data_IF_236135565428
#
_entry.id   IF_236135565428
#
_cell.length_a   1.000
_cell.length_b   1.000
_cell.length_c   1.000
_cell.angle_alpha   90.00
_cell.angle_beta   90.00
_cell.angle_gamma   90.00
#
_symmetry.space_group_name_H-M   'P 1'
#
loop_
_entity.id
_entity.type
_entity.pdbx_description
1 polymer ?
#
# COMPACT_ATOMS: atom_id res chain seq x y z
N UNK A 1 0.29 -16.91 -23.81
CA UNK A 1 -0.36 -15.96 -23.65
C UNK A 1 -0.43 -15.97 -22.45
N UNK A 2 -0.42 -15.04 -21.69
CA UNK A 2 -1.01 -15.41 -20.18
C UNK A 2 -2.38 -15.04 -19.97
N UNK A 3 -3.14 -15.38 -19.33
CA UNK A 3 -4.56 -15.60 -19.00
C UNK A 3 -4.88 -13.89 -18.56
N UNK A 4 -5.74 -13.56 -19.19
CA UNK A 4 -6.48 -12.15 -18.61
C UNK A 4 -6.39 -12.58 -16.73
N UNK A 5 -6.74 -13.67 -16.23
CA UNK A 5 -6.95 -13.76 -14.65
C UNK A 5 -5.21 -13.77 -14.06
N UNK A 6 -4.25 -13.68 -14.69
CA UNK A 6 -2.71 -13.35 -14.28
C UNK A 6 -2.58 -12.21 -14.67
N UNK A 7 -3.01 -11.63 -15.69
CA UNK A 7 -2.71 -10.13 -16.00
C UNK A 7 -3.62 -9.01 -14.94
N UNK A 8 -4.62 -9.79 -14.29
CA UNK A 8 -5.62 -8.92 -13.60
C UNK A 8 -4.79 -9.39 -12.14
N UNK A 9 -4.88 -10.11 -11.81
CA UNK A 9 -3.32 -10.71 -10.55
C UNK A 9 -2.19 -9.83 -10.50
N UNK A 10 -1.57 -9.86 -11.68
CA UNK A 10 -0.40 -8.83 -11.36
C UNK A 10 -0.31 -7.40 -11.38
N UNK A 11 -1.47 -7.03 -12.23
CA UNK A 11 -1.87 -5.61 -12.04
C UNK A 11 -2.25 -5.10 -10.76
N UNK A 12 -2.99 -5.80 -9.89
CA UNK A 12 -3.75 -5.69 -8.67
C UNK A 12 -2.86 -5.54 -7.63
N UNK A 13 -1.34 -6.80 -7.37
CA UNK A 13 -0.28 -6.79 -6.91
C UNK A 13 0.37 -5.77 -6.86
N UNK A 14 0.65 -4.71 -8.18
CA UNK A 14 1.51 -3.83 -8.31
C UNK A 14 1.01 -2.75 -7.75
N UNK A 15 -0.15 -2.62 -8.16
CA UNK A 15 -1.11 -1.56 -7.42
C UNK A 15 -1.51 -1.32 -6.05
N UNK A 16 -1.05 -2.88 -5.23
CA UNK A 16 -0.95 -3.09 -3.95
C UNK A 16 0.01 -2.75 -3.39
N UNK A 17 1.14 -2.37 -3.95
CA UNK A 17 2.55 -1.93 -3.66
C UNK A 17 3.61 -3.07 -3.43
N UNK A 18 3.41 -4.38 -4.47
CA UNK A 18 4.34 -5.28 -4.34
C UNK A 18 5.36 -4.99 -5.17
N UNK A 19 6.70 -5.16 -4.47
CA UNK A 19 7.94 -4.96 -5.10
C UNK A 19 7.72 -5.69 -6.29
N UNK A 20 8.33 -5.10 -7.72
CA UNK A 20 8.70 -5.80 -9.12
C UNK A 20 9.48 -7.48 -8.76
N UNK A 21 10.81 -7.37 -7.48
CA UNK A 21 11.05 -8.84 -7.37
C UNK A 21 10.09 -9.36 -6.67
N UNK A 22 9.52 -9.21 -6.29
CA UNK A 22 7.96 -10.17 -5.17
C UNK A 22 7.46 -10.56 -6.69
N UNK A 23 6.95 -9.73 -7.43
CA UNK A 23 5.67 -10.05 -8.45
C UNK A 23 6.68 -11.15 -9.32
N UNK A 24 8.19 -10.76 -9.70
CA UNK A 24 9.06 -11.79 -10.46
C UNK A 24 8.68 -13.59 -9.99
N UNK A 25 9.00 -13.58 -8.36
CA UNK A 25 8.91 -14.46 -7.71
C UNK A 25 7.92 -15.45 -7.40
N UNK A 26 6.56 -14.51 -7.82
CA UNK A 26 5.63 -15.39 -8.18
C UNK A 26 5.14 -15.71 -9.02
N UNK A 27 5.32 -14.94 -9.98
CA UNK A 27 5.23 -15.17 -11.58
C UNK A 27 5.75 -16.77 -11.63
N UNK A 28 7.32 -16.75 -11.28
CA UNK A 28 8.06 -18.01 -11.44
C UNK A 28 7.35 -19.17 -10.47
N UNK A 29 6.99 -19.00 -9.65
CA UNK A 29 6.31 -20.33 -8.68
C UNK A 29 4.67 -20.21 -9.29
N UNK A 30 3.98 -19.46 -9.77
CA UNK A 30 2.96 -19.82 -9.47
C UNK A 30 2.53 -20.43 -11.50
N UNK A 31 3.88 -20.00 -12.18
CA UNK A 31 3.08 -20.43 -13.41
C UNK A 31 4.19 -21.04 -14.21
N UNK A 32 5.13 -21.98 -13.06
CA UNK A 32 6.55 -22.36 -13.26
C UNK A 32 7.85 -21.94 -14.77
N UNK A 33 7.31 -20.38 -14.87
CA UNK A 33 8.28 -20.18 -15.45
C UNK A 33 9.45 -19.60 -15.34
N UNK A 34 10.64 -19.45 -16.18
CA UNK A 34 12.25 -18.97 -16.18
C UNK A 34 12.18 -17.10 -15.73
N UNK A 35 13.10 -16.70 -14.95
CA UNK A 35 13.23 -15.73 -14.36
C UNK A 35 13.30 -14.90 -15.70
N UNK A 36 13.98 -15.40 -16.77
CA UNK A 36 13.85 -14.24 -18.06
C UNK A 36 12.41 -14.32 -18.91
N UNK A 37 11.62 -15.09 -18.46
CA UNK A 37 10.12 -15.25 -18.77
C UNK A 37 9.32 -14.05 -18.51
N UNK A 38 9.90 -14.72 -16.95
CA UNK A 38 9.45 -13.52 -15.90
C UNK A 38 9.41 -12.02 -16.02
N UNK A 39 10.72 -11.66 -16.11
CA UNK A 39 11.13 -10.04 -16.78
C UNK A 39 10.36 -9.47 -17.71
N UNK A 40 10.03 -10.37 -19.25
CA UNK A 40 9.31 -10.38 -20.43
C UNK A 40 8.24 -9.64 -19.76
N UNK A 41 7.19 -10.64 -19.30
CA UNK A 41 6.29 -10.48 -18.87
C UNK A 41 6.18 -8.67 -18.03
N UNK A 42 6.98 -8.50 -17.26
CA UNK A 42 6.71 -7.31 -16.20
C UNK A 42 7.07 -6.52 -17.01
N UNK A 43 8.16 -6.58 -17.88
CA UNK A 43 8.62 -5.35 -19.18
C UNK A 43 7.55 -4.87 -20.33
N UNK A 44 6.84 -5.84 -20.10
CA UNK A 44 5.30 -5.57 -21.25
C UNK A 44 4.44 -5.22 -20.27
N UNK A 45 4.33 -5.28 -19.22
CA UNK A 45 2.91 -4.15 -18.85
C UNK A 45 3.22 -2.74 -18.66
N UNK A 46 4.49 -1.99 -19.15
CA UNK A 46 4.77 -0.76 -19.08
C UNK A 46 4.77 0.12 -17.76
N UNK A 47 5.42 -0.48 -16.85
CA UNK A 47 5.38 -0.09 -15.18
C UNK A 47 5.98 1.43 -15.30
N UNK A 48 5.35 2.02 -14.94
CA UNK A 48 6.35 3.46 -14.39
C UNK A 48 7.34 3.04 -14.11
N UNK A 49 8.62 3.70 -14.59
CA UNK A 49 10.44 3.87 -14.34
C UNK A 49 10.39 4.74 -12.99
N UNK A 50 10.91 3.74 -12.18
CA UNK A 50 11.82 4.74 -10.78
C UNK A 50 12.17 6.23 -11.41
N UNK A 51 11.95 6.73 -10.62
CA UNK A 51 12.23 8.38 -10.80
C UNK A 51 13.68 7.90 -10.59
N UNK A 52 14.28 9.55 -11.69
CA UNK A 52 15.86 9.64 -11.03
C UNK A 52 16.11 10.60 -10.26
N UNK A 53 15.31 11.48 -9.63
CA UNK A 53 15.54 12.08 -9.02
C UNK A 53 13.74 12.54 -7.90
N UNK A 54 14.53 12.44 -6.56
CA UNK A 54 13.09 12.58 -5.67
C UNK A 54 13.23 14.13 -4.99
N UNK A 55 12.17 14.97 -5.35
CA UNK A 55 12.83 16.09 -4.53
C UNK A 55 11.91 15.94 -3.00
N UNK A 56 12.80 15.46 -2.16
CA UNK A 56 12.14 15.46 -0.66
C UNK A 56 11.88 16.50 -0.41
N UNK A 57 12.97 17.80 -0.60
CA UNK A 57 12.40 19.60 -0.04
C UNK A 57 11.01 19.55 0.18
N UNK A 58 10.34 19.41 -1.38
CA UNK A 58 8.99 19.73 -1.79
C UNK A 58 7.86 19.19 -0.60
N UNK A 59 8.55 17.52 -0.41
CA UNK A 59 7.40 16.92 0.66
C UNK A 59 7.62 17.28 2.04
N UNK A 60 8.80 18.10 2.57
CA UNK A 60 8.82 18.34 3.63
C UNK A 60 8.78 19.80 4.29
N UNK A 61 8.04 20.04 3.06
CA UNK A 61 7.52 22.03 3.23
C UNK A 61 6.01 22.00 2.66
N UNK A 62 5.51 20.63 2.66
CA UNK A 62 4.33 20.96 2.27
C UNK A 62 3.12 21.42 3.10
N UNK A 63 2.13 21.86 3.07
CA UNK A 63 1.06 23.41 3.60
C UNK A 63 0.14 22.31 4.51
N UNK A 64 0.00 22.87 5.90
CA UNK A 64 -0.74 21.77 6.78
C UNK A 64 -2.09 22.12 6.07
N UNK A 65 -3.00 20.87 5.79
CA UNK A 65 -4.31 21.34 5.65
C UNK A 65 -5.22 21.18 6.57
N UNK A 66 -6.03 21.86 5.64
CA UNK A 66 -6.94 22.82 6.69
C UNK A 66 -7.56 21.82 7.13
N UNK A 67 -7.72 22.29 9.07
CA UNK A 67 -8.54 21.66 9.94
C UNK A 67 -7.36 20.66 10.81
N UNK A 68 -6.07 20.68 10.73
CA UNK A 68 -5.06 20.14 11.59
C UNK A 68 -5.00 21.06 12.30
N UNK A 69 -4.21 20.53 13.84
CA UNK A 69 -3.57 21.39 15.05
C UNK A 69 -2.25 20.79 14.31
N UNK A 70 -1.32 21.46 14.86
CA UNK A 70 0.33 21.45 15.34
C UNK A 70 0.27 21.20 16.18
N UNK A 71 0.99 19.61 16.69
CA UNK A 71 1.58 19.49 18.08
C UNK A 71 3.08 19.63 17.91
N UNK A 72 4.07 20.68 18.64
CA UNK A 72 5.21 20.56 19.27
C UNK A 72 5.82 19.42 19.38
N UNK A 73 6.82 19.28 18.45
CA UNK A 73 7.86 18.15 19.17
C UNK A 73 9.20 18.18 18.13
N UNK A 74 10.25 18.13 18.58
CA UNK A 74 11.58 18.01 18.40
C UNK A 74 11.63 17.34 17.33
N UNK A 75 12.28 18.47 16.10
CA UNK A 75 12.62 17.43 14.56
C UNK A 75 11.34 17.36 14.24
N UNK A 76 10.08 16.80 14.34
CA UNK A 76 9.14 15.90 14.14
C UNK A 76 7.79 16.50 13.71
N UNK A 77 7.26 16.76 12.37
CA UNK A 77 5.93 17.63 12.00
C UNK A 77 5.02 16.75 12.96
N UNK A 78 4.25 16.60 13.40
CA UNK A 78 3.08 16.01 14.08
C UNK A 78 1.94 16.63 13.93
N UNK A 79 0.40 16.49 13.27
CA UNK A 79 -0.53 16.82 13.21
C UNK A 79 -1.20 16.60 13.59
N UNK A 80 -2.71 16.59 14.59
CA UNK A 80 -3.53 16.52 15.29
C UNK A 80 -5.20 16.47 14.27
N UNK A 81 -6.28 15.58 13.67
CA UNK A 81 -7.16 16.04 12.84
C UNK A 81 -8.31 15.44 14.12
N UNK A 82 -8.85 16.17 14.76
CA UNK A 82 -10.12 15.80 15.87
C UNK A 82 -11.50 15.10 14.90
N UNK A 83 -11.93 14.74 14.80
CA UNK A 83 -12.93 13.48 14.13
C UNK A 83 -12.60 13.70 12.64
N UNK A 84 -11.39 13.06 12.56
CA UNK A 84 -10.95 12.85 11.44
C UNK A 84 -11.94 11.77 10.65
N UNK A 85 -12.34 10.46 11.46
CA UNK A 85 -13.44 9.38 11.28
C UNK A 85 -14.60 9.88 12.31
N UNK A 86 -15.81 9.82 11.35
CA UNK A 86 -16.69 9.59 12.67
C UNK A 86 -16.92 8.23 13.17
N UNK A 87 -17.74 7.84 14.29
CA UNK A 87 -17.49 6.73 15.15
C UNK A 87 -18.32 5.35 13.86
N UNK A 88 -18.77 5.80 12.88
CA UNK A 88 -19.56 4.84 12.44
C UNK A 88 -18.10 4.00 11.31
N UNK A 89 -17.69 5.14 11.08
CA UNK A 89 -16.24 4.70 10.38
C UNK A 89 -15.51 4.12 11.32
N UNK A 90 -15.67 4.02 12.49
CA UNK A 90 -14.49 3.31 13.10
C UNK A 90 -15.16 1.83 13.11
N UNK A 91 -16.73 2.19 13.78
CA UNK A 91 -17.08 0.87 13.60
C UNK A 91 -16.78 -0.51 12.43
N UNK A 92 -16.93 0.78 10.70
CA UNK A 92 -16.99 -0.41 10.21
C UNK A 92 -16.06 -0.77 9.51
N UNK A 93 -14.69 -0.11 10.09
CA UNK A 93 -13.43 -0.46 9.93
C UNK A 93 -12.78 -1.87 11.22
N UNK A 94 -13.36 -1.39 12.11
CA UNK A 94 -13.62 -2.60 12.93
C UNK A 94 -13.85 -4.18 12.67
N UNK A 95 -15.31 -4.20 12.19
CA UNK A 95 -15.45 -5.24 11.81
C UNK A 95 -15.36 -5.69 10.88
N UNK A 96 -14.88 -5.38 9.62
CA UNK A 96 -13.77 -5.96 8.91
C UNK A 96 -12.54 -5.95 9.09
N UNK A 97 -11.95 -5.23 10.05
CA UNK A 97 -10.61 -6.00 10.72
C UNK A 97 -10.46 -6.89 11.58
N UNK A 98 -12.09 -7.41 12.13
CA UNK A 98 -12.27 -8.34 13.25
C UNK A 98 -12.11 -9.45 12.20
N UNK A 99 -12.79 -9.76 11.09
CA UNK A 99 -13.12 -10.67 9.78
C UNK A 99 -11.65 -11.39 9.25
N UNK A 100 -10.34 -10.22 9.41
CA UNK A 100 -9.27 -11.33 8.80
C UNK A 100 -8.12 -10.96 9.39
N UNK A 101 -8.75 -10.68 11.42
CA UNK A 101 -7.18 -10.32 11.83
C UNK A 101 -6.12 -11.49 12.17
N UNK A 102 -5.00 -11.31 12.26
CA UNK A 102 -4.07 -12.32 12.48
C UNK A 102 -3.12 -11.72 13.51
N UNK A 103 -2.33 -12.51 13.92
CA UNK A 103 -0.81 -12.45 14.96
C UNK A 103 0.13 -11.58 14.08
N UNK A 104 0.80 -10.56 14.80
CA UNK A 104 1.81 -9.88 13.89
C UNK A 104 2.94 -10.66 13.70
N UNK A 105 3.80 -10.49 12.59
CA UNK A 105 4.68 -11.17 12.17
C UNK A 105 5.64 -10.60 12.54
N UNK A 106 7.03 -10.93 12.50
CA UNK A 106 8.42 -10.20 11.91
C UNK A 106 9.24 -10.67 11.08
N UNK A 107 9.55 -9.90 9.75
CA UNK A 107 10.24 -10.89 8.75
C UNK A 107 11.37 -11.58 9.44
N UNK A 108 11.96 -12.07 9.13
CA UNK A 108 13.12 -12.59 9.00
C UNK A 108 14.13 -13.10 8.21
N UNK A 109 15.27 -13.72 7.83
CA UNK A 109 15.95 -13.59 6.92
C UNK A 109 15.83 -14.69 5.94
N UNK A 110 14.98 -15.93 6.84
CA UNK A 110 14.21 -16.67 5.52
C UNK A 110 13.12 -16.00 5.29
N UNK A 111 12.53 -15.66 5.47
CA UNK A 111 11.33 -14.90 5.07
C UNK A 111 10.00 -15.86 5.78
N UNK A 112 10.52 -16.49 7.04
CA UNK A 112 9.26 -17.34 7.72
C UNK A 112 8.13 -15.99 8.60
N UNK A 113 7.28 -16.50 9.04
CA UNK A 113 6.00 -15.73 9.63
C UNK A 113 6.56 -16.03 10.81
N UNK A 114 7.29 -15.35 11.47
CA UNK A 114 7.72 -15.47 13.06
C UNK A 114 7.24 -14.57 14.08
N UNK A 115 6.13 -15.20 15.18
CA UNK A 115 5.00 -14.16 15.75
C UNK A 115 6.83 -14.17 16.96
N UNK A 116 6.73 -12.56 17.61
CA UNK A 116 8.00 -12.29 18.39
C UNK A 116 7.22 -11.38 19.62
N UNK A 117 7.77 -11.67 21.10
CA UNK A 117 7.27 -10.84 21.68
C UNK A 117 7.06 -9.06 21.33
N UNK A 118 8.17 -9.00 20.54
CA UNK A 118 8.35 -7.27 20.32
C UNK A 118 7.44 -6.75 19.40
N UNK A 119 6.28 -7.41 18.82
CA UNK A 119 5.06 -6.65 18.41
C UNK A 119 3.91 -7.74 19.07
N UNK A 120 2.96 -7.46 19.85
CA UNK A 120 2.01 -8.20 20.48
C UNK A 120 0.71 -7.75 20.00
N UNK A 121 1.23 -6.55 19.07
CA UNK A 121 -0.71 -6.36 18.36
C UNK A 121 -1.31 -7.59 17.60
N UNK A 122 -2.36 -7.31 17.28
CA UNK A 122 -2.48 -8.03 16.09
C UNK A 122 -2.84 -7.01 14.90
N UNK A 123 -2.73 -7.59 13.57
CA UNK A 123 -2.86 -7.09 12.47
C UNK A 123 -4.22 -7.63 11.24
N UNK A 124 -4.73 -6.73 11.11
CA UNK A 124 -5.73 -7.17 9.41
C UNK A 124 -5.28 -6.00 8.13
N UNK A 125 -4.96 -6.48 6.91
CA UNK A 125 -5.00 -5.89 5.90
C UNK A 125 -6.15 -5.91 4.92
N UNK A 126 -6.65 -4.44 4.97
CA UNK A 126 -8.00 -4.16 4.26
C UNK A 126 -7.96 -3.58 3.20
N UNK A 127 -8.21 -4.22 1.95
CA UNK A 127 -7.49 -4.22 0.46
C UNK A 127 -8.62 -2.94 -0.21
N UNK A 128 -8.29 -1.78 -0.29
CA UNK A 128 -8.86 -0.56 -0.59
C UNK A 128 -9.88 -1.55 -2.17
N UNK A 129 -9.14 -2.15 -3.34
CA UNK A 129 -9.98 -2.85 -4.25
C UNK A 129 -11.20 -3.64 -3.84
N UNK A 130 -11.01 -4.40 -1.92
CA UNK A 130 -12.39 -5.30 -2.31
C UNK A 130 -12.92 -4.47 -1.97
N UNK A 131 -13.32 -3.23 -1.23
CA UNK A 131 -14.07 -2.36 -0.43
C UNK A 131 -14.32 -0.97 -0.99
N UNK A 132 -15.28 -0.24 -1.30
CA UNK A 132 -15.59 1.16 -1.96
C UNK A 132 -15.54 1.77 -0.47
N UNK A 133 -15.98 1.35 0.71
CA UNK A 133 -15.73 1.77 2.09
C UNK A 133 -14.25 1.61 2.46
N UNK A 134 -13.25 1.23 2.29
CA UNK A 134 -11.94 1.34 2.12
C UNK A 134 -11.34 2.30 0.86
N UNK A 135 -11.59 2.35 -0.07
CA UNK A 135 -11.15 3.22 -0.94
C UNK A 135 -11.91 4.22 -0.33
N UNK A 136 -12.88 4.96 -0.21
CA UNK A 136 -13.48 6.38 0.41
C UNK A 136 -12.51 6.82 1.84
N UNK A 137 -12.23 5.63 2.50
CA UNK A 137 -11.21 6.14 3.82
C UNK A 137 -9.61 6.57 3.10
N UNK A 138 -9.06 5.82 2.27
CA UNK A 138 -7.89 5.98 1.26
C UNK A 138 -7.73 7.29 0.51
N UNK A 139 -9.26 7.47 0.40
CA UNK A 139 -9.14 9.11 -0.38
C UNK A 139 -9.38 10.39 0.25
N UNK A 140 -9.98 10.18 1.63
CA UNK A 140 -10.13 10.66 2.42
C UNK A 140 -8.32 11.15 3.20
N UNK A 141 -7.78 9.63 3.38
CA UNK A 141 -6.14 10.66 3.98
C UNK A 141 -5.70 10.86 3.38
N UNK A 142 -5.52 10.31 1.56
CA UNK A 142 -4.27 11.11 0.70
C UNK A 142 -5.14 12.88 0.79
N UNK A 143 -6.30 13.06 0.59
CA UNK A 143 -6.59 14.48 0.73
C UNK A 143 -6.29 15.56 1.64
N UNK A 144 -6.26 14.83 2.88
CA UNK A 144 -6.00 14.96 4.70
C UNK A 144 -4.13 14.93 4.50
N UNK A 145 -3.57 14.41 3.59
CA UNK A 145 -2.16 14.78 3.46
C UNK A 145 -1.79 15.57 1.81
N UNK A 146 -2.62 16.06 1.52
CA UNK A 146 -2.08 16.56 0.24
C UNK A 146 -1.45 15.80 -0.97
N UNK A 147 -1.95 14.36 -0.94
CA UNK A 147 -1.34 13.48 -1.49
C UNK A 147 -2.73 13.46 -2.52
N UNK A 148 -2.24 13.03 -3.98
CA UNK A 148 -3.42 12.24 -4.90
C UNK A 148 -3.05 10.58 -4.42
N UNK A 149 -4.51 10.48 -4.37
CA UNK A 149 -4.46 8.83 -3.14
C UNK A 149 -4.03 7.96 -4.84
N UNK A 150 -4.26 8.14 -5.77
CA UNK A 150 -3.82 7.60 -7.03
C UNK A 150 -2.63 7.49 -7.34
N UNK A 151 -1.32 8.32 -6.90
CA UNK A 151 -0.41 8.34 -7.00
C UNK A 151 0.90 6.91 -6.72
N UNK A 152 -0.17 6.14 -6.45
CA UNK A 152 0.58 4.89 -6.37
C UNK A 152 0.69 4.32 -7.77
N UNK A 153 1.86 3.33 -8.15
CA UNK A 153 2.54 2.60 -9.34
C UNK A 153 1.33 2.70 -10.02
N UNK A 154 1.33 3.64 -11.07
CA UNK A 154 0.77 4.08 -12.28
C UNK A 154 0.67 3.49 -13.55
N UNK A 155 0.43 2.57 -13.87
CA UNK A 155 0.71 1.73 -15.54
C UNK A 155 -0.02 2.95 -16.17
N UNK A 156 1.61 3.07 -17.22
CA UNK A 156 1.56 4.46 -18.36
C UNK A 156 -0.12 3.98 -19.40
N UNK A 157 -1.29 4.01 -18.61
CA UNK A 157 -2.44 4.21 -19.62
C UNK A 157 -2.03 5.27 -20.52
N UNK A 158 -1.99 5.00 -22.05
CA UNK A 158 -2.17 5.90 -22.81
C UNK A 158 -3.87 5.69 -23.26
#
# INVERSE_FOLDING_TARGET
>A
MLSQTAIENITESALGGVSKTQLRTHLMTAFEITEKEANNILDSLGFAKKPNYINYFKHYNIDIPKGAEQIYFPCTKIYEYKNFLCPSDCYGLMDMADAKVRRSCVANPKDEALSTDYRTSWTADLEWQSSDFVNQIDIKIGRALNLNPFLGEQSKFN
#
